data_IF_185938401155
#
_entry.id   IF_185938401155
#
_cell.length_a   1.000
_cell.length_b   1.000
_cell.length_c   1.000
_cell.angle_alpha   90.00
_cell.angle_beta   90.00
_cell.angle_gamma   90.00
#
_symmetry.space_group_name_H-M   'P 1'
#
loop_
_entity.id
_entity.type
_entity.pdbx_description
1 polymer ?
#
# COMPACT_ATOMS: atom_id res chain seq x y z
N UNK A 1 13.12 9.65 25.82
CA UNK A 1 13.71 9.69 24.22
C UNK A 1 14.49 8.51 23.99
N UNK A 2 13.00 7.64 22.68
CA UNK A 2 12.89 6.54 22.26
C UNK A 2 14.53 5.77 21.66
N UNK A 3 15.10 5.21 22.05
CA UNK A 3 16.41 4.18 22.41
C UNK A 3 16.47 3.81 20.31
N UNK A 4 17.13 4.83 19.69
CA UNK A 4 17.02 4.13 17.93
C UNK A 4 17.67 3.30 17.59
N UNK A 5 17.13 2.07 16.96
CA UNK A 5 17.36 0.64 16.77
C UNK A 5 19.07 1.07 15.61
N UNK A 6 19.49 0.16 15.78
CA UNK A 6 20.91 -0.01 15.09
C UNK A 6 20.59 0.14 13.80
N UNK A 7 21.60 1.02 13.21
CA UNK A 7 21.82 1.98 11.98
C UNK A 7 21.69 0.59 10.81
N UNK A 8 20.88 1.73 9.55
CA UNK A 8 20.77 0.63 8.49
C UNK A 8 22.03 0.58 7.85
N UNK A 9 22.60 -1.06 8.11
CA UNK A 9 23.92 -0.99 7.15
C UNK A 9 24.01 -0.83 5.84
N UNK A 10 22.62 -0.65 4.94
CA UNK A 10 22.30 -0.15 3.71
C UNK A 10 21.74 1.82 3.80
N UNK A 11 22.55 2.15 3.01
CA UNK A 11 21.88 3.50 2.46
C UNK A 11 20.11 3.71 2.66
N UNK A 12 19.56 4.44 2.43
CA UNK A 12 17.97 4.80 2.40
C UNK A 12 17.60 4.85 1.19
N UNK A 13 18.59 5.43 0.05
CA UNK A 13 18.23 5.27 -1.25
C UNK A 13 17.97 3.66 -2.23
N UNK A 14 18.53 3.04 -1.68
CA UNK A 14 18.89 1.46 -2.15
C UNK A 14 17.90 0.85 -1.60
N UNK A 15 17.51 0.61 -0.07
CA UNK A 15 15.98 0.46 0.34
C UNK A 15 14.77 1.01 -0.25
N UNK A 16 14.65 2.25 -0.63
CA UNK A 16 13.87 2.97 -1.59
C UNK A 16 13.61 2.13 -2.60
N UNK A 17 14.71 2.34 -3.29
CA UNK A 17 14.79 1.72 -4.81
C UNK A 17 13.87 -0.05 -4.74
N UNK A 18 14.54 0.01 -3.72
CA UNK A 18 14.12 -2.11 -3.67
C UNK A 18 12.29 -1.88 -3.34
N UNK A 19 11.65 -1.20 -2.87
CA UNK A 19 10.26 -1.12 -2.12
C UNK A 19 10.02 -0.59 -3.12
N UNK A 20 10.71 0.65 -4.51
CA UNK A 20 10.12 0.57 -5.91
C UNK A 20 9.39 -0.18 -6.38
N UNK A 21 10.78 -1.38 -6.51
CA UNK A 21 10.36 -1.84 -7.39
C UNK A 21 9.70 -3.22 -7.02
N UNK A 22 8.97 -3.86 -5.99
CA UNK A 22 7.94 -4.14 -5.56
C UNK A 22 6.84 -3.41 -5.81
N UNK A 23 6.63 -2.62 -5.73
CA UNK A 23 5.30 -1.53 -6.48
C UNK A 23 5.24 -1.20 -7.44
N UNK A 24 6.81 -1.27 -8.50
CA UNK A 24 6.33 -1.43 -10.32
C UNK A 24 5.62 -2.33 -10.55
N UNK A 25 6.45 -2.86 -9.77
CA UNK A 25 6.09 -5.26 -10.86
C UNK A 25 4.73 -5.60 -9.82
N UNK A 26 4.77 -5.54 -8.45
CA UNK A 26 3.89 -5.88 -8.21
C UNK A 26 4.02 -7.30 -7.15
N UNK A 27 5.33 -7.86 -7.30
CA UNK A 27 6.14 -8.61 -6.95
C UNK A 27 6.02 -9.29 -5.77
N UNK A 28 5.93 -10.56 -5.38
CA UNK A 28 5.77 -10.95 -3.83
C UNK A 28 7.38 -10.24 -3.18
N UNK A 29 7.62 -9.95 -1.79
CA UNK A 29 8.20 -9.43 -1.07
C UNK A 29 9.55 -10.70 -1.55
N UNK A 30 9.37 -12.04 -0.96
CA UNK A 30 10.46 -12.96 -0.82
C UNK A 30 10.91 -13.27 -2.52
N UNK A 31 10.44 -12.78 -3.57
CA UNK A 31 10.74 -12.94 -4.71
C UNK A 31 11.93 -11.67 -4.92
N UNK A 32 12.09 -10.52 -4.20
CA UNK A 32 13.07 -9.40 -4.17
C UNK A 32 14.07 -9.54 -4.93
N UNK A 33 14.52 -9.20 -5.89
CA UNK A 33 16.16 -9.66 -6.23
C UNK A 33 17.14 -8.69 -5.51
N UNK A 34 17.40 -9.01 -4.19
CA UNK A 34 18.51 -8.24 -3.47
C UNK A 34 20.10 -8.29 -3.78
N UNK A 35 20.49 -7.22 -3.89
CA UNK A 35 22.09 -7.17 -3.99
C UNK A 35 23.20 -8.35 -2.82
N UNK A 36 23.68 -8.63 -3.75
CA UNK A 36 24.91 -9.40 -2.79
C UNK A 36 25.87 -8.25 -2.21
N UNK A 37 26.31 -8.41 -1.27
CA UNK A 37 27.00 -7.61 -0.25
C UNK A 37 28.79 -8.35 -0.56
N UNK A 38 29.38 -7.43 -0.98
CA UNK A 38 31.08 -8.17 -1.92
C UNK A 38 31.73 -8.67 -0.66
N UNK A 39 31.81 -8.19 0.63
CA UNK A 39 32.80 -8.67 1.24
C UNK A 39 32.16 -9.89 1.70
N UNK A 40 30.28 -10.19 2.45
CA UNK A 40 30.24 -10.95 2.74
C UNK A 40 29.55 -12.27 2.29
N UNK A 41 28.99 -11.84 0.55
CA UNK A 41 28.49 -12.49 -0.52
C UNK A 41 27.27 -13.17 0.07
N UNK A 42 26.67 -12.68 1.06
CA UNK A 42 25.45 -12.25 1.61
C UNK A 42 24.60 -11.04 1.02
N UNK A 43 23.24 -11.55 0.85
CA UNK A 43 22.28 -10.13 0.79
C UNK A 43 22.46 -9.24 1.04
N UNK A 44 22.70 -7.73 1.12
CA UNK A 44 22.91 -6.96 1.81
C UNK A 44 21.56 -6.18 2.53
N UNK A 45 20.19 -6.97 2.29
CA UNK A 45 19.51 -6.67 3.18
C UNK A 45 18.53 -8.06 3.32
N UNK A 46 17.69 -8.55 4.25
CA UNK A 46 16.73 -9.42 3.88
C UNK A 46 15.49 -8.83 3.97
N UNK A 47 14.74 -9.39 2.73
CA UNK A 47 13.20 -9.05 2.25
C UNK A 47 12.67 -8.73 3.27
N UNK A 48 12.30 -9.46 4.37
CA UNK A 48 11.74 -8.72 5.58
C UNK A 48 11.81 -7.47 6.03
N UNK A 49 13.42 -7.22 6.45
CA UNK A 49 13.87 -5.76 6.95
C UNK A 49 12.92 -4.94 5.58
N UNK A 50 13.37 -5.13 4.08
CA UNK A 50 12.62 -4.31 3.59
C UNK A 50 11.14 -4.05 3.37
N UNK A 51 10.20 -4.81 3.67
CA UNK A 51 8.56 -4.60 4.05
C UNK A 51 8.70 -3.91 5.54
N UNK A 52 9.44 -4.35 6.76
CA UNK A 52 9.37 -3.32 8.09
C UNK A 52 9.73 -2.03 7.85
N UNK A 53 10.16 -1.49 7.12
CA UNK A 53 11.06 0.05 6.43
C UNK A 53 9.54 0.47 5.74
N UNK A 54 9.03 -0.25 4.87
CA UNK A 54 8.10 -0.13 4.21
C UNK A 54 6.85 0.12 4.75
N UNK A 55 6.44 -0.53 5.97
CA UNK A 55 5.04 -0.48 6.60
C UNK A 55 5.02 0.50 7.82
N UNK A 56 7.02 0.90 8.02
CA UNK A 56 6.58 1.67 8.85
C UNK A 56 6.76 3.30 8.57
N UNK A 57 7.52 2.91 7.26
CA UNK A 57 6.94 4.47 6.08
C UNK A 57 5.54 4.54 6.05
N UNK A 58 4.42 3.89 5.76
CA UNK A 58 3.57 3.82 5.51
C UNK A 58 2.64 4.67 6.97
N UNK A 59 3.18 4.34 8.01
CA UNK A 59 2.65 4.08 9.51
C UNK A 59 2.74 5.65 9.93
N UNK A 60 4.00 5.98 9.55
CA UNK A 60 4.36 7.98 9.69
C UNK A 60 4.17 8.64 9.10
N UNK A 61 3.54 8.28 7.61
CA UNK A 61 3.06 9.22 6.92
C UNK A 61 4.35 9.67 5.78
N UNK A 62 5.28 8.68 5.44
CA UNK A 62 7.16 9.62 5.30
C UNK A 62 6.11 9.26 4.06
N UNK A 63 5.77 8.45 2.77
CA UNK A 63 5.19 8.34 1.69
C UNK A 63 4.26 9.18 1.33
N UNK A 64 3.03 9.78 2.11
CA UNK A 64 2.13 10.75 1.62
C UNK A 64 2.87 11.79 1.37
N UNK A 65 4.39 12.26 2.53
CA UNK A 65 4.91 13.38 2.60
C UNK A 65 5.86 13.42 1.52
N UNK A 66 6.27 12.40 0.69
CA UNK A 66 7.26 11.88 -0.29
C UNK A 66 6.62 11.78 -1.79
N UNK A 67 5.39 11.88 -1.84
CA UNK A 67 4.19 11.98 -2.93
C UNK A 67 4.05 13.75 -2.61
N UNK A 68 3.15 14.39 -1.94
CA UNK A 68 3.66 15.55 -2.28
C UNK A 68 4.67 16.27 -1.87
N UNK A 69 5.59 16.41 -1.47
CA UNK A 69 6.94 17.03 -1.42
C UNK A 69 6.97 17.00 -3.25
N UNK A 70 7.26 15.83 -4.04
CA UNK A 70 7.82 15.39 -5.19
C UNK A 70 6.72 16.15 -6.01
N UNK A 71 5.61 16.15 -5.95
CA UNK A 71 4.44 16.87 -6.47
C UNK A 71 4.44 18.49 -6.68
N UNK A 72 4.94 18.83 -4.78
CA UNK A 72 5.37 20.32 -4.96
C UNK A 72 6.45 20.45 -5.71
N UNK A 73 7.38 19.93 -5.68
CA UNK A 73 8.82 20.45 -6.58
C UNK A 73 8.74 20.57 -7.77
N UNK A 74 7.87 19.03 -8.71
CA UNK A 74 7.61 20.14 -10.18
C UNK A 74 6.87 20.49 -10.57
N UNK A 75 5.57 21.07 -9.37
CA UNK A 75 4.91 22.84 -9.69
C UNK A 75 6.19 23.42 -9.54
N UNK A 76 6.72 23.59 -8.58
CA UNK A 76 7.59 24.81 -8.72
C UNK A 76 8.77 25.07 -9.21
N UNK A 77 8.83 23.93 -10.62
CA UNK A 77 9.77 23.77 -11.62
C UNK A 77 8.91 23.93 -12.86
N UNK A 78 7.97 24.12 -12.87
CA UNK A 78 6.63 24.41 -13.80
C UNK A 78 7.01 22.96 -15.05
N UNK A 79 6.57 21.93 -14.45
CA UNK A 79 6.96 20.57 -14.86
C UNK A 79 6.09 19.72 -14.48
N UNK A 80 5.07 20.04 -14.13
CA UNK A 80 3.44 19.63 -13.77
C UNK A 80 2.58 20.19 -14.30
N UNK A 81 2.26 20.07 -16.16
CA UNK A 81 1.07 19.98 -16.64
C UNK A 81 -0.08 19.17 -16.03
N UNK A 82 -1.23 19.98 -15.40
CA UNK A 82 -2.58 19.87 -14.48
C UNK A 82 -3.53 19.83 -15.85
N UNK A 83 -3.27 20.31 -17.08
CA UNK A 83 -4.45 20.86 -17.59
C UNK A 83 -4.84 18.96 -18.40
N UNK A 84 -4.36 17.84 -18.14
CA UNK A 84 -5.21 16.54 -18.48
C UNK A 84 -4.56 15.77 -17.48
N UNK A 85 -5.55 15.88 -16.27
CA UNK A 85 -5.98 15.37 -14.99
C UNK A 85 -6.90 14.44 -15.50
N UNK A 86 -6.75 12.91 -16.62
CA UNK A 86 -7.51 11.71 -16.16
C UNK A 86 -7.54 11.24 -14.98
N UNK A 87 -8.75 12.07 -14.42
CA UNK A 87 -9.60 11.61 -13.20
C UNK A 87 -10.80 10.28 -13.99
N UNK A 88 -9.64 9.13 -13.94
CA UNK A 88 -10.74 8.03 -14.54
C UNK A 88 -10.88 7.05 -12.91
N UNK A 89 -12.40 7.36 -12.87
CA UNK A 89 -12.95 6.89 -11.92
C UNK A 89 -13.35 5.15 -12.10
N UNK A 90 -12.84 4.58 -12.90
CA UNK A 90 -13.58 3.18 -12.99
C UNK A 90 -12.27 2.23 -12.20
N UNK A 91 -11.57 2.37 -11.04
CA UNK A 91 -11.72 1.57 -9.97
C UNK A 91 -12.05 1.70 -8.40
N UNK A 92 -13.15 3.04 -8.22
CA UNK A 92 -13.66 2.98 -6.89
C UNK A 92 -14.98 2.70 -7.31
N UNK A 93 -15.70 1.51 -6.98
CA UNK A 93 -16.58 1.37 -6.86
C UNK A 93 -17.14 1.95 -6.24
N UNK A 94 -17.81 3.26 -6.59
CA UNK A 94 -19.11 3.98 -5.40
C UNK A 94 -20.18 3.25 -4.88
N UNK A 95 -19.69 2.23 -3.87
CA UNK A 95 -21.15 1.64 -3.46
C UNK A 95 -21.74 2.00 -2.29
N UNK A 96 -21.90 3.40 -2.05
CA UNK A 96 -22.90 4.70 -1.73
C UNK A 96 -22.63 6.02 -2.06
N UNK A 97 -23.03 6.41 -2.53
CA UNK A 97 -23.73 7.75 -3.45
C UNK A 97 -25.19 7.65 -2.51
N UNK A 98 -25.40 8.60 -1.99
CA UNK A 98 -27.13 8.65 -1.79
C UNK A 98 -27.35 8.07 -0.55
N UNK A 99 -27.80 8.88 0.20
CA UNK A 99 -28.46 9.35 1.76
C UNK A 99 -30.31 8.59 1.51
N UNK A 100 -30.74 7.70 1.45
CA UNK A 100 -32.09 6.87 1.90
C UNK A 100 -32.47 5.73 0.32
N UNK A 101 -32.13 4.69 0.59
CA UNK A 101 -32.65 3.08 0.09
C UNK A 101 -32.53 2.74 1.00
N UNK A 102 -33.38 2.27 1.59
CA UNK A 102 -33.82 1.43 3.15
C UNK A 102 -33.75 -0.14 2.84
N UNK A 103 -32.98 -0.37 3.74
CA UNK A 103 -32.72 -2.01 4.12
C UNK A 103 -33.68 -3.19 3.67
N UNK A 104 -33.65 -3.05 2.68
CA UNK A 104 -34.88 -4.38 2.46
C UNK A 104 -34.19 -5.18 3.14
N UNK A 105 -34.87 -5.69 4.24
CA UNK A 105 -34.99 -6.69 5.16
C UNK A 105 -36.16 -8.14 5.00
N UNK A 106 -35.80 -8.94 4.53
CA UNK A 106 -36.77 -10.21 4.45
C UNK A 106 -36.88 -11.29 3.49
N UNK A 107 -36.20 -11.92 3.28
CA UNK A 107 -36.37 -13.31 2.98
C UNK A 107 -36.09 -14.33 4.07
N UNK A 108 -37.80 -14.21 4.51
CA UNK A 108 -37.99 -15.97 4.60
C UNK A 108 -37.84 -16.72 4.26
N UNK A 109 -36.64 -18.44 4.67
CA UNK A 109 -37.15 -19.68 4.71
C UNK A 109 -37.69 -19.76 5.34
N UNK A 110 -38.51 -20.82 4.92
CA UNK A 110 -39.29 -21.78 5.40
C UNK A 110 -39.02 -22.97 5.28
N UNK A 111 -38.92 -23.59 6.21
CA UNK A 111 -38.32 -25.26 6.48
C UNK A 111 -39.34 -26.06 6.95
N UNK A 112 -39.77 -26.76 6.86
CA UNK A 112 -40.51 -28.18 7.64
C UNK A 112 -41.48 -28.01 8.10
N UNK A 113 -42.74 -28.32 7.16
CA UNK A 113 -43.96 -29.33 7.43
C UNK A 113 -43.42 -30.18 8.87
N UNK A 114 -44.59 -29.63 10.08
CA UNK A 114 -44.70 -31.60 10.35
C UNK A 114 -46.13 -30.96 11.29
N UNK A 115 -46.98 -32.07 11.27
CA UNK A 115 -48.23 -31.77 12.04
C UNK A 115 -48.62 -32.04 13.56
N UNK A 116 -49.50 -31.54 13.87
CA UNK A 116 -49.95 -31.50 14.94
C UNK A 116 -50.10 -32.45 16.00
N UNK A 117 -49.38 -32.36 17.47
CA UNK A 117 -49.78 -33.32 18.30
C UNK A 117 -50.57 -32.98 19.84
N UNK A 118 -51.98 -33.36 20.15
CA UNK A 118 -52.77 -32.92 20.99
C UNK A 118 -52.32 -31.37 21.56
#
# INVERSE_FOLDING_TARGET
MQKRGPKCQIGYHKLFNYILKVLYTGMQWKELPIALNPITGKGEIHYSNVYKHFAKWQTDGSWECAFNSSVFFMKTADQLDISVLHGDGSNTVAKKGGDGIGYSGHKHLWFGDSKPRI
#
